data_IF_746825376083
#
_entry.id   IF_746825376083
#
_cell.length_a   1.000
_cell.length_b   1.000
_cell.length_c   1.000
_cell.angle_alpha   90.00
_cell.angle_beta   90.00
_cell.angle_gamma   90.00
#
_symmetry.space_group_name_H-M   'P 1'
#
loop_
_entity.id
_entity.type
_entity.pdbx_description
1 polymer ?
#
# COMPACT_ATOMS: atom_id res chain seq x y z
N UNK A 1 20.44 6.95 8.56
CA UNK A 1 19.25 5.81 8.61
C UNK A 1 17.98 5.90 7.49
N UNK A 2 17.55 4.45 7.49
CA UNK A 2 16.92 5.28 6.01
C UNK A 2 15.68 5.87 6.22
N UNK A 3 15.17 6.42 5.14
CA UNK A 3 13.77 7.72 5.16
C UNK A 3 12.41 6.69 5.44
N UNK A 4 11.85 7.10 6.11
CA UNK A 4 10.01 6.58 6.62
C UNK A 4 9.70 6.77 5.25
N UNK A 5 8.79 5.04 5.05
CA UNK A 5 7.80 5.32 3.62
C UNK A 5 6.38 5.73 4.36
N UNK A 6 6.75 6.68 5.38
CA UNK A 6 5.16 6.98 6.21
C UNK A 6 5.50 8.19 6.39
N UNK A 7 4.73 9.24 5.55
CA UNK A 7 4.99 10.75 5.94
C UNK A 7 4.95 11.07 7.59
N UNK A 8 6.19 12.41 7.42
CA UNK A 8 6.41 12.69 8.75
C UNK A 8 5.02 13.44 9.00
N UNK A 9 4.85 13.33 10.10
CA UNK A 9 3.46 14.05 10.46
C UNK A 9 3.57 14.87 12.19
N UNK A 10 4.77 14.41 12.49
CA UNK A 10 4.84 15.67 14.01
C UNK A 10 4.60 16.63 14.32
N UNK A 11 3.97 17.29 15.01
CA UNK A 11 3.43 18.30 15.27
C UNK A 11 1.96 18.64 13.92
N UNK A 12 1.07 17.93 13.20
CA UNK A 12 0.67 17.99 12.21
C UNK A 12 -0.27 17.05 12.10
N UNK A 13 -1.11 16.80 13.68
CA UNK A 13 -1.92 15.85 14.09
C UNK A 13 -3.32 16.65 14.17
N UNK A 14 -4.71 16.27 14.16
CA UNK A 14 -6.29 16.94 14.15
C UNK A 14 -6.32 17.18 15.40
N UNK A 15 -5.37 16.13 17.10
CA UNK A 15 -5.72 16.55 17.61
C UNK A 15 -5.06 17.78 18.22
N UNK A 16 -4.29 18.54 17.50
CA UNK A 16 -3.24 19.80 17.59
C UNK A 16 -3.59 20.73 16.74
N UNK A 17 -4.22 20.28 15.34
CA UNK A 17 -4.19 20.91 14.09
C UNK A 17 -5.37 21.37 13.70
N UNK A 18 -5.88 22.46 13.52
CA UNK A 18 -7.21 22.51 12.37
C UNK A 18 -6.76 22.96 11.07
N UNK A 19 -7.36 21.57 9.68
CA UNK A 19 -6.96 21.51 9.10
C UNK A 19 -7.24 23.15 7.99
N UNK A 20 -8.26 23.68 8.39
CA UNK A 20 -8.87 24.58 7.69
C UNK A 20 -8.03 25.77 8.11
N UNK A 21 -7.88 26.13 9.33
CA UNK A 21 -7.12 26.79 9.75
C UNK A 21 -5.74 26.86 9.29
N UNK A 22 -4.71 25.97 9.26
CA UNK A 22 -3.19 25.83 8.74
C UNK A 22 -3.37 26.11 7.16
N UNK A 23 -4.25 25.17 6.49
CA UNK A 23 -4.15 25.95 5.17
C UNK A 23 -4.96 27.62 4.74
N UNK A 24 -5.34 28.36 5.85
CA UNK A 24 -5.28 29.34 5.24
C UNK A 24 -4.17 30.28 5.73
N UNK A 25 -3.48 29.72 6.86
CA UNK A 25 -2.28 30.14 7.02
C UNK A 25 -1.15 29.87 5.58
N UNK A 26 -1.36 29.13 5.50
CA UNK A 26 -0.52 28.52 4.27
C UNK A 26 -0.62 29.69 3.30
N UNK A 27 -1.87 29.81 2.79
CA UNK A 27 -2.39 30.50 1.59
C UNK A 27 -1.97 31.99 1.60
N UNK A 28 -2.20 32.80 2.90
CA UNK A 28 -2.22 34.24 3.59
C UNK A 28 -0.29 34.33 3.22
N UNK A 29 0.24 33.24 3.42
CA UNK A 29 1.59 33.54 3.81
C UNK A 29 2.31 32.39 2.65
N UNK A 30 2.04 32.72 1.61
CA UNK A 30 2.25 31.74 0.16
C UNK A 30 3.89 32.26 -0.17
N UNK A 31 5.12 31.16 -0.64
CA UNK A 31 6.05 32.05 -0.70
C UNK A 31 6.78 32.90 0.33
N UNK A 32 6.65 32.54 1.95
CA UNK A 32 7.39 33.57 2.60
C UNK A 32 7.26 32.05 3.62
N UNK A 33 7.65 31.31 4.12
CA UNK A 33 8.12 30.09 4.92
C UNK A 33 8.23 30.71 6.28
N UNK A 34 9.01 31.72 6.36
CA UNK A 34 9.23 32.27 7.82
C UNK A 34 7.68 33.04 8.51
N UNK A 35 7.03 33.63 7.28
CA UNK A 35 6.20 34.42 8.22
C UNK A 35 4.87 33.37 8.36
N UNK A 36 4.98 32.18 7.59
CA UNK A 36 3.84 30.88 7.84
C UNK A 36 4.52 30.01 9.14
N UNK A 37 5.98 30.05 9.46
CA UNK A 37 5.91 29.45 10.64
C UNK A 37 5.70 30.23 11.91
N UNK A 38 6.16 31.74 11.91
CA UNK A 38 5.92 32.36 12.95
C UNK A 38 4.59 32.28 13.15
N UNK A 39 3.42 32.78 11.92
CA UNK A 39 1.48 32.40 12.32
C UNK A 39 1.62 30.86 12.52
N UNK A 40 2.22 29.92 12.25
CA UNK A 40 1.50 28.56 12.55
C UNK A 40 2.13 28.47 14.72
N UNK A 41 3.43 28.98 14.78
CA UNK A 41 3.96 29.12 16.22
C UNK A 41 3.22 30.00 17.10
N UNK A 42 2.48 30.94 16.77
CA UNK A 42 1.64 31.97 17.25
C UNK A 42 0.40 31.39 17.46
N UNK A 43 -0.74 30.48 16.72
CA UNK A 43 -1.45 30.08 16.70
C UNK A 43 -1.75 28.60 16.76
N UNK A 44 -0.79 27.73 17.19
CA UNK A 44 -0.60 26.66 18.03
C UNK A 44 0.10 26.41 19.01
N UNK A 45 1.01 27.23 18.89
CA UNK A 45 2.45 26.49 20.29
C UNK A 45 2.95 27.68 21.07
N UNK A 46 2.07 29.02 21.12
CA UNK A 46 2.29 30.03 21.88
C UNK A 46 2.33 30.06 23.17
N UNK A 47 1.35 29.17 23.50
CA UNK A 47 0.86 28.75 25.07
C UNK A 47 1.69 27.55 25.29
N UNK A 48 2.56 27.01 24.69
CA UNK A 48 3.32 25.73 25.23
C UNK A 48 4.37 26.46 26.61
N UNK A 49 4.62 25.98 27.55
CA UNK A 49 5.11 26.05 28.61
C UNK A 49 6.89 25.37 28.35
N UNK A 50 7.51 26.24 27.24
CA UNK A 50 8.58 25.73 27.11
C UNK A 50 9.35 26.94 26.36
N UNK A 51 10.79 27.14 26.41
CA UNK A 51 11.26 28.29 25.34
C UNK A 51 11.09 28.45 23.90
N UNK A 52 11.20 29.45 23.80
CA UNK A 52 10.88 29.79 21.96
C UNK A 52 11.49 29.35 21.13
N UNK A 53 12.83 28.81 21.09
CA UNK A 53 13.40 27.95 20.10
C UNK A 53 12.98 26.92 20.11
N UNK A 54 12.11 26.26 20.94
CA UNK A 54 11.14 24.96 20.63
C UNK A 54 10.03 24.84 20.21
N UNK A 55 9.32 26.35 20.65
CA UNK A 55 7.92 26.88 19.73
C UNK A 55 8.47 26.25 18.69
N UNK A 56 9.46 27.27 17.79
CA UNK A 56 9.71 27.71 16.72
C UNK A 56 9.71 26.49 15.86
N UNK A 57 10.69 25.54 16.71
CA UNK A 57 10.64 23.92 16.35
C UNK A 57 9.73 23.31 15.83
N UNK A 58 8.39 23.01 16.62
CA UNK A 58 7.07 22.64 16.66
C UNK A 58 6.29 23.30 15.61
N UNK A 59 6.41 24.44 15.14
CA UNK A 59 5.80 25.32 14.05
C UNK A 59 6.39 24.49 12.71
N UNK A 60 8.29 24.66 12.70
CA UNK A 60 8.62 24.13 11.30
C UNK A 60 8.11 22.56 11.12
N UNK A 61 8.00 21.88 12.09
CA UNK A 61 7.51 20.51 12.08
C UNK A 61 6.27 20.34 11.48
N UNK A 62 5.68 21.57 12.03
CA UNK A 62 3.89 21.18 11.25
C UNK A 62 4.37 21.59 10.01
N UNK A 63 5.02 22.57 9.31
CA UNK A 63 5.41 22.83 7.91
C UNK A 63 6.26 21.45 7.32
N UNK A 64 7.11 20.89 8.15
CA UNK A 64 7.95 20.01 7.31
C UNK A 64 6.68 18.78 6.74
N UNK A 65 5.83 18.38 7.61
CA UNK A 65 4.71 17.53 7.75
C UNK A 65 3.82 18.03 6.98
N UNK A 66 3.47 18.77 6.54
CA UNK A 66 2.16 19.57 5.37
C UNK A 66 3.09 19.45 4.25
N UNK A 67 4.34 19.46 3.92
CA UNK A 67 5.27 19.12 2.97
C UNK A 67 5.04 17.43 2.46
N UNK A 68 5.18 17.04 3.75
CA UNK A 68 5.58 15.10 4.05
C UNK A 68 3.91 14.67 3.29
N UNK A 69 3.13 15.31 3.48
CA UNK A 69 1.45 15.04 2.85
C UNK A 69 1.05 15.72 1.64
N UNK A 70 2.54 16.08 1.05
CA UNK A 70 1.88 16.81 -0.53
C UNK A 70 1.05 17.95 -0.14
N UNK A 71 0.76 18.75 0.82
CA UNK A 71 0.43 20.08 0.46
C UNK A 71 0.78 20.91 0.03
N UNK A 72 1.85 21.42 0.51
CA UNK A 72 2.85 22.72 0.24
C UNK A 72 3.97 22.15 -0.45
N UNK A 73 5.04 23.28 -1.26
CA UNK A 73 6.65 23.24 -1.19
C UNK A 73 7.16 23.91 -0.06
N UNK A 74 8.46 23.43 -0.21
CA UNK A 74 9.54 24.11 0.61
C UNK A 74 9.26 25.69 1.27
N UNK A 75 8.88 26.38 0.55
CA UNK A 75 8.75 28.06 0.42
C UNK A 75 6.89 28.18 0.48
N UNK A 76 6.22 26.98 0.88
CA UNK A 76 4.78 27.35 1.64
C UNK A 76 3.96 27.45 0.18
N UNK A 77 4.18 27.25 -0.79
CA UNK A 77 3.12 27.40 -2.16
C UNK A 77 2.69 25.83 -2.12
N UNK A 78 1.30 26.41 -2.51
CA UNK A 78 0.06 25.35 -2.47
C UNK A 78 0.81 24.03 -3.36
N UNK A 79 0.67 22.57 -3.39
CA UNK A 79 0.66 21.68 -4.38
C UNK A 79 -0.81 21.98 -5.15
N UNK A 80 -0.64 21.04 -6.64
CA UNK A 80 -2.08 21.15 -7.45
C UNK A 80 -3.20 20.34 -6.13
N UNK A 81 -2.65 19.23 -5.30
CA UNK A 81 -2.99 18.91 -4.14
C UNK A 81 -4.09 20.16 -2.84
N UNK A 82 -2.28 20.54 -2.32
CA UNK A 82 -3.04 22.17 -1.70
C UNK A 82 -3.88 22.67 -2.05
N UNK A 83 -3.58 22.98 -3.22
CA UNK A 83 -4.85 23.75 -4.01
C UNK A 83 -6.57 22.88 -3.93
N UNK A 84 -6.58 21.91 -4.73
CA UNK A 84 -7.38 20.98 -4.11
C UNK A 84 -7.90 21.55 -2.97
N UNK A 85 -7.36 20.86 -1.61
CA UNK A 85 -7.93 20.82 -0.55
C UNK A 85 -8.11 22.74 0.02
N UNK A 86 -7.84 23.42 -0.40
CA UNK A 86 -7.87 24.96 -0.03
C UNK A 86 -9.30 24.98 -0.49
N UNK A 87 -9.99 24.77 -1.92
CA UNK A 87 -10.88 24.83 -2.58
C UNK A 87 -11.66 24.32 -1.59
N UNK A 88 -11.72 22.99 -1.09
CA UNK A 88 -12.83 22.25 -0.18
C UNK A 88 -12.52 22.82 1.49
N UNK A 89 -12.46 23.82 1.46
CA UNK A 89 -11.73 23.99 3.35
C UNK A 89 -13.18 24.28 4.06
N UNK A 90 -14.21 25.16 3.07
CA UNK A 90 -15.39 25.43 3.70
C UNK A 90 -16.03 24.56 4.17
N UNK A 91 -16.02 23.25 3.43
CA UNK A 91 -16.73 21.73 3.21
C UNK A 91 -15.95 20.86 4.00
N UNK A 92 -16.02 20.53 5.39
CA UNK A 92 -15.11 20.26 6.55
C UNK A 92 -15.49 18.17 6.09
N UNK A 93 -16.66 17.92 5.65
CA UNK A 93 -16.56 16.81 5.43
C UNK A 93 -15.83 16.27 3.88
N UNK A 94 -15.91 17.34 2.98
CA UNK A 94 -15.20 17.04 1.21
C UNK A 94 -13.66 17.10 2.07
N UNK A 95 -13.05 18.23 2.97
CA UNK A 95 -12.23 18.22 2.88
C UNK A 95 -11.22 17.28 3.94
N UNK A 96 -11.85 16.55 4.41
CA UNK A 96 -10.99 15.51 5.24
C UNK A 96 -11.11 13.96 4.55
N UNK A 97 -12.27 13.85 3.95
CA UNK A 97 -12.72 12.89 2.81
C UNK A 97 -10.97 13.12 1.60
N UNK A 98 -11.41 13.79 0.97
CA UNK A 98 -10.13 14.61 0.20
C UNK A 98 -8.48 14.31 0.56
N UNK A 99 -8.32 14.61 1.96
CA UNK A 99 -7.12 14.34 2.62
C UNK A 99 -7.39 12.52 2.56
N UNK A 100 -7.75 11.73 3.18
CA UNK A 100 -7.94 10.72 3.75
C UNK A 100 -7.66 9.51 2.34
N UNK A 101 -8.75 10.22 1.05
CA UNK A 101 -8.34 9.74 0.02
C UNK A 101 -6.44 9.90 -0.83
N UNK A 102 -6.45 11.33 -0.32
CA UNK A 102 -5.05 10.97 -1.08
C UNK A 102 -4.29 10.14 -0.09
N UNK A 103 -4.19 10.44 1.08
CA UNK A 103 -3.31 9.03 2.45
C UNK A 103 -3.00 7.91 2.11
N UNK A 104 -4.49 6.92 1.32
CA UNK A 104 -5.02 5.99 0.97
C UNK A 104 -4.31 5.62 0.05
N UNK A 105 -4.38 6.92 -1.28
CA UNK A 105 -3.60 6.39 -2.44
C UNK A 105 -2.53 6.65 -2.78
N UNK A 106 -1.61 7.61 -2.06
CA UNK A 106 -0.15 8.56 -2.49
C UNK A 106 0.98 8.20 -1.11
N UNK A 107 0.24 7.76 -0.07
CA UNK A 107 1.49 8.13 1.04
C UNK A 107 0.81 6.77 1.89
N UNK A 108 1.10 5.16 1.35
CA UNK A 108 0.64 4.28 1.56
C UNK A 108 -0.26 4.03 3.00
N UNK A 109 -1.32 4.54 2.93
CA UNK A 109 -2.42 4.47 3.75
C UNK A 109 -3.25 2.93 3.89
N UNK A 110 -3.38 3.16 2.37
CA UNK A 110 -4.02 1.84 2.11
C UNK A 110 -3.27 0.21 2.69
N UNK A 111 -2.04 0.39 2.71
CA UNK A 111 -1.42 -0.47 2.90
C UNK A 111 -1.34 -0.80 4.59
N UNK A 112 -1.12 0.70 5.79
CA UNK A 112 -1.58 0.74 7.11
C UNK A 112 -2.89 0.07 7.26
N UNK A 113 -4.11 0.61 6.56
CA UNK A 113 -5.24 -0.35 6.42
C UNK A 113 -5.26 -1.55 6.86
N UNK A 114 -4.43 -2.53 5.48
CA UNK A 114 -4.61 -3.13 4.94
C UNK A 114 -3.88 -4.50 6.15
N UNK A 115 -2.48 -3.74 6.96
CA UNK A 115 -2.10 -4.15 7.40
C UNK A 115 -2.54 -4.45 9.42
N UNK A 116 -3.29 -3.42 9.55
CA UNK A 116 -3.94 -3.04 10.54
C UNK A 116 -5.13 -4.40 10.96
N UNK A 117 -5.47 -4.91 9.55
CA UNK A 117 -6.82 -5.80 9.51
C UNK A 117 -6.10 -7.14 9.81
N UNK A 118 -5.39 -7.80 8.70
CA UNK A 118 -4.46 -8.73 8.72
C UNK A 118 -3.89 -8.95 10.20
N UNK A 119 -3.80 -8.27 10.85
CA UNK A 119 -3.25 -8.54 12.10
C UNK A 119 -4.42 -8.69 13.13
N UNK A 120 -6.01 -7.87 12.99
CA UNK A 120 -7.22 -8.23 13.49
C UNK A 120 -7.38 -9.75 13.49
N UNK A 121 -7.30 -10.15 11.91
CA UNK A 121 -7.84 -11.02 11.13
C UNK A 121 -6.90 -11.93 11.72
N UNK A 122 -5.66 -11.67 12.26
CA UNK A 122 -4.53 -13.03 12.73
C UNK A 122 -5.74 -13.91 14.52
N UNK A 123 -6.27 -12.48 14.67
CA UNK A 123 -6.98 -12.54 15.75
C UNK A 123 -6.13 -12.05 17.36
N UNK A 124 -5.36 -11.13 16.64
CA UNK A 124 -4.56 -10.32 17.71
C UNK A 124 -5.01 -9.39 17.92
N UNK A 125 -4.35 -8.44 18.54
CA UNK A 125 -4.33 -7.18 19.08
C UNK A 125 -3.77 -5.55 18.48
N UNK A 126 -3.93 -5.24 17.88
CA UNK A 126 -3.05 -3.95 17.07
C UNK A 126 -2.36 -3.04 18.03
N UNK A 127 -0.91 -2.70 18.03
CA UNK A 127 -0.20 -2.10 19.05
C UNK A 127 0.28 -1.35 18.02
N UNK A 128 1.62 -0.29 18.37
CA UNK A 128 2.54 0.48 17.40
C UNK A 128 3.80 -0.58 17.43
N UNK A 129 4.01 -0.98 17.84
CA UNK A 129 5.02 -2.42 18.05
C UNK A 129 5.12 -3.06 17.15
N UNK A 130 3.88 -4.17 17.34
CA UNK A 130 3.42 -4.90 16.62
C UNK A 130 3.24 -4.32 15.32
N UNK A 131 2.32 -3.37 14.68
CA UNK A 131 1.89 -2.69 13.49
C UNK A 131 3.16 -2.22 12.83
N UNK A 132 4.54 -1.99 13.59
CA UNK A 132 5.47 -1.35 13.36
C UNK A 132 6.42 -3.04 12.07
N UNK A 133 6.53 -4.27 13.11
CA UNK A 133 7.35 -5.41 12.50
C UNK A 133 6.64 -5.70 11.28
N UNK A 134 5.06 -6.03 11.52
CA UNK A 134 4.09 -6.28 10.69
C UNK A 134 4.46 -5.80 9.19
N UNK A 135 4.42 -4.06 9.43
CA UNK A 135 5.34 -3.22 8.17
C UNK A 135 6.11 -3.37 7.72
N UNK A 136 6.83 -4.10 8.57
CA UNK A 136 8.66 -4.22 7.90
C UNK A 136 8.74 -5.04 7.42
N UNK A 137 8.01 -6.62 7.78
CA UNK A 137 7.82 -7.54 6.98
C UNK A 137 7.43 -7.84 5.53
N UNK A 138 6.70 -6.26 5.11
CA UNK A 138 5.65 -6.03 4.27
C UNK A 138 6.96 -4.70 3.62
N UNK A 139 7.93 -4.43 3.73
CA UNK A 139 9.02 -3.56 3.38
C UNK A 139 8.42 -1.82 3.63
N UNK A 140 7.93 -2.33 4.04
CA UNK A 140 7.67 -0.32 4.56
C UNK A 140 7.94 0.08 6.07
N UNK A 141 8.81 0.57 6.12
CA UNK A 141 9.59 1.54 7.56
C UNK A 141 9.60 2.48 7.71
N UNK A 142 9.29 2.93 9.05
CA UNK A 142 9.28 3.74 9.92
C UNK A 142 10.01 3.32 10.94
N UNK A 143 10.51 4.97 11.67
CA UNK A 143 11.52 4.81 12.62
C UNK A 143 10.77 4.43 14.33
N UNK A 144 11.94 3.62 14.90
CA UNK A 144 10.72 3.27 16.49
C UNK A 144 10.75 4.27 16.82
N UNK A 145 9.74 4.60 17.67
CA UNK A 145 9.23 5.57 18.62
C UNK A 145 9.16 6.99 17.85
N UNK A 146 8.94 6.93 16.38
CA UNK A 146 8.19 7.81 15.53
C UNK A 146 6.65 7.91 15.53
N UNK A 147 6.11 9.10 15.65
CA UNK A 147 4.50 8.74 15.75
C UNK A 147 3.55 8.64 13.89
N UNK A 148 4.48 8.45 13.30
CA UNK A 148 4.14 8.54 11.78
C UNK A 148 2.81 7.96 11.35
N UNK A 149 2.65 6.13 11.60
CA UNK A 149 1.20 5.39 11.95
C UNK A 149 0.51 6.27 12.33
N UNK A 150 0.61 6.67 13.55
CA UNK A 150 -0.20 7.32 14.21
C UNK A 150 -0.98 8.75 13.97
N UNK A 151 -0.30 8.98 13.91
CA UNK A 151 -0.97 10.58 12.89
C UNK A 151 -2.12 10.15 11.95
N UNK A 152 -1.07 10.02 10.90
CA UNK A 152 -1.60 9.19 9.40
C UNK A 152 -3.20 9.10 10.20
N UNK A 153 -3.33 7.75 10.86
CA UNK A 153 -4.52 7.12 11.79
C UNK A 153 -5.52 8.13 12.07
N UNK A 154 -5.16 9.06 12.97
CA UNK A 154 -6.01 9.83 13.18
C UNK A 154 -6.55 11.37 11.85
N UNK A 155 -5.70 11.17 11.22
CA UNK A 155 -6.31 12.01 9.65
C UNK A 155 -7.08 10.99 8.87
N UNK A 156 -7.22 9.88 9.31
CA UNK A 156 -8.01 8.72 8.55
C UNK A 156 -9.14 8.74 9.85
N UNK A 157 -9.19 8.87 10.50
CA UNK A 157 -10.59 8.76 11.30
C UNK A 157 -10.94 10.06 11.28
N UNK A 158 -10.40 11.35 11.05
CA UNK A 158 -11.47 12.46 10.43
C UNK A 158 -12.51 12.12 9.01
N UNK A 159 -11.98 11.29 8.31
CA UNK A 159 -12.75 11.04 7.65
C UNK A 159 -13.47 10.07 7.79
N UNK A 160 -13.74 8.94 8.90
CA UNK A 160 -14.61 7.76 9.20
C UNK A 160 -13.98 6.83 8.79
N UNK A 161 -12.61 6.91 8.38
CA UNK A 161 -11.72 5.22 8.19
C UNK A 161 -11.88 4.47 9.44
N UNK A 162 -11.14 5.32 10.61
CA UNK A 162 -11.15 4.46 11.43
C UNK A 162 -12.15 5.10 12.44
N UNK A 163 -12.69 4.14 13.34
CA UNK A 163 -13.96 4.62 13.99
C UNK A 163 -13.97 4.44 15.33
N UNK A 164 -12.15 3.85 16.33
CA UNK A 164 -11.85 4.57 17.14
C UNK A 164 -10.44 3.42 17.42
N UNK A 165 -9.62 4.23 17.88
CA UNK A 165 -8.24 3.59 17.77
C UNK A 165 -7.75 2.55 16.41
N UNK A 166 -7.62 1.66 16.24
CA UNK A 166 -7.47 0.62 15.12
C UNK A 166 -8.38 0.34 14.07
N UNK A 167 -9.88 0.05 14.72
CA UNK A 167 -11.25 -0.21 14.62
C UNK A 167 -11.40 0.10 12.87
N UNK A 168 -11.14 -0.41 12.30
CA UNK A 168 -11.40 0.22 10.22
C UNK A 168 -12.89 -0.27 10.24
N UNK A 169 -13.39 0.78 9.64
CA UNK A 169 -15.06 1.15 8.54
C UNK A 169 -14.52 0.36 7.60
N UNK A 170 -14.91 -0.29 7.32
CA UNK A 170 -14.79 -1.43 5.82
C UNK A 170 -15.80 -0.59 5.01
N UNK A 171 -16.57 0.28 5.02
CA UNK A 171 -17.98 0.49 4.40
C UNK A 171 -17.24 2.27 3.92
N UNK A 172 -16.68 2.87 5.18
CA UNK A 172 -15.90 3.91 4.93
C UNK A 172 -14.93 4.18 3.71
N UNK A 173 -13.62 2.78 4.37
CA UNK A 173 -12.30 2.35 3.56
C UNK A 173 -12.67 2.11 2.07
N UNK A 174 -13.74 1.60 1.63
CA UNK A 174 -14.28 1.28 0.30
C UNK A 174 -14.61 2.08 -0.39
N UNK A 175 -16.09 3.04 0.24
CA UNK A 175 -16.18 4.36 0.04
C UNK A 175 -15.28 4.88 -0.77
N UNK A 176 -14.18 5.34 -0.11
CA UNK A 176 -13.12 6.36 -0.12
C UNK A 176 -11.90 5.59 -1.72
N UNK A 177 -11.89 4.61 -1.70
CA UNK A 177 -10.47 4.00 -2.22
C UNK A 177 -11.34 3.39 -3.69
N UNK A 178 -13.02 3.45 -3.63
CA UNK A 178 -14.16 3.28 -4.67
C UNK A 178 -12.98 1.89 -5.43
N UNK A 179 -12.75 0.93 -4.48
CA UNK A 179 -12.14 -0.66 -4.65
C UNK A 179 -12.87 -1.20 -4.13
N UNK A 180 -13.04 -2.36 -4.55
CA UNK A 180 -13.30 -3.54 -3.61
C UNK A 180 -12.24 -3.92 -2.63
N UNK A 181 -11.92 -4.56 -2.01
CA UNK A 181 -11.03 -5.05 -1.38
C UNK A 181 -10.11 -5.98 -1.61
N UNK A 182 -10.94 -7.01 -2.16
CA UNK A 182 -10.48 -8.35 -3.21
C UNK A 182 -9.38 -7.65 -3.89
N UNK A 183 -9.84 -6.34 -5.23
CA UNK A 183 -8.90 -5.85 -5.97
C UNK A 183 -7.52 -5.61 -5.37
N UNK A 184 -6.95 -5.27 -4.25
CA UNK A 184 -6.16 -5.00 -3.51
C UNK A 184 -4.98 -6.36 -3.46
N UNK A 185 -5.82 -7.24 -2.97
CA UNK A 185 -5.36 -8.41 -2.76
C UNK A 185 -4.41 -9.13 -4.28
N UNK A 186 -5.75 -8.96 -5.55
CA UNK A 186 -5.43 -9.15 -7.09
C UNK A 186 -4.69 -8.69 -7.31
N UNK A 187 -4.49 -7.28 -6.94
CA UNK A 187 -3.12 -6.43 -7.65
C UNK A 187 -1.81 -6.33 -6.91
N UNK A 188 -1.97 -7.05 -5.54
CA UNK A 188 -0.52 -7.73 -4.74
C UNK A 188 0.01 -8.85 -5.32
N UNK A 189 -0.78 -9.95 -6.00
CA UNK A 189 -0.66 -11.15 -6.63
C UNK A 189 0.47 -10.87 -8.20
N UNK A 190 -0.24 -9.91 -8.53
CA UNK A 190 0.18 -9.79 -9.81
C UNK A 190 2.02 -9.86 -10.02
N UNK A 191 2.16 -10.48 -11.26
CA UNK A 191 3.70 -10.49 -11.05
C UNK A 191 4.06 -8.92 -12.34
N UNK A 192 5.80 -8.99 -12.11
CA UNK A 192 5.91 -7.32 -12.23
C UNK A 192 5.59 -7.36 -13.58
N UNK A 193 5.56 -8.10 -14.80
CA UNK A 193 5.23 -7.46 -15.82
C UNK A 193 3.88 -7.56 -16.10
N UNK A 194 2.70 -8.45 -15.21
CA UNK A 194 1.38 -8.00 -15.19
C UNK A 194 1.63 -6.84 -14.99
N UNK A 195 1.82 -6.08 -14.08
CA UNK A 195 1.69 -4.78 -13.29
C UNK A 195 2.33 -3.85 -14.48
N UNK A 196 3.43 -4.33 -14.94
CA UNK A 196 4.23 -2.74 -16.06
C UNK A 196 3.67 -3.00 -17.10
N UNK A 197 2.54 -4.06 -17.62
CA UNK A 197 1.59 -4.02 -18.38
C UNK A 197 0.32 -3.26 -18.23
N UNK A 198 -0.24 -3.58 -17.32
CA UNK A 198 -1.58 -2.56 -16.86
C UNK A 198 -0.48 -0.87 -16.81
N UNK A 199 0.18 -0.99 -16.02
CA UNK A 199 0.81 0.72 -16.16
C UNK A 199 0.88 1.26 -17.47
N UNK A 200 1.50 0.48 -18.73
CA UNK A 200 1.15 1.37 -19.69
C UNK A 200 0.18 1.53 -20.53
N UNK A 201 -0.54 0.59 -20.12
CA UNK A 201 -2.01 0.63 -20.65
C UNK A 201 -2.59 1.74 -20.24
N UNK A 202 -2.86 1.83 -19.40
CA UNK A 202 -3.25 3.24 -18.37
C UNK A 202 -3.23 3.73 -18.56
N UNK A 203 -2.17 4.39 -18.53
CA UNK A 203 -1.17 5.75 -19.43
C UNK A 203 -1.76 5.84 -20.88
N UNK A 204 -1.82 4.99 -21.76
CA UNK A 204 -2.05 5.22 -23.22
C UNK A 204 -3.90 5.78 -23.48
N UNK A 205 -3.98 6.79 -23.96
CA UNK A 205 -5.13 7.61 -24.27
C UNK A 205 -6.10 7.08 -25.11
N UNK A 206 -7.45 6.28 -24.13
CA UNK A 206 -8.53 5.73 -24.47
C UNK A 206 -8.34 4.21 -24.18
N UNK A 207 -9.30 3.52 -24.46
CA UNK A 207 -9.64 1.88 -24.05
C UNK A 207 -9.22 0.91 -25.17
N UNK A 208 -8.24 1.41 -26.33
CA UNK A 208 -8.19 0.81 -27.31
C UNK A 208 -8.87 0.59 -28.37
N UNK A 209 -8.71 -0.12 -29.60
CA UNK A 209 -7.72 -1.10 -29.37
C UNK A 209 -6.05 -0.91 -29.59
N UNK A 210 -5.45 -1.85 -28.49
CA UNK A 210 -3.82 -1.37 -29.05
C UNK A 210 -3.33 -2.72 -29.11
N UNK A 211 -2.02 -3.60 -29.83
CA UNK A 211 -1.33 -4.48 -30.11
C UNK A 211 -1.12 -4.99 -28.85
N UNK A 212 -1.23 -6.52 -28.50
CA UNK A 212 -0.54 -6.82 -27.06
C UNK A 212 0.56 -6.48 -27.59
N UNK A 213 1.41 -6.72 -28.23
CA UNK A 213 3.10 -6.56 -28.73
C UNK A 213 3.58 -5.54 -28.38
N UNK A 214 3.06 -4.44 -29.16
CA UNK A 214 3.03 -3.11 -28.76
C UNK A 214 3.43 -2.15 -27.23
N UNK A 215 1.97 -2.80 -26.34
CA UNK A 215 2.07 -2.74 -25.02
C UNK A 215 3.23 -3.21 -24.32
N UNK A 216 3.56 -4.53 -24.63
CA UNK A 216 4.66 -5.07 -24.03
C UNK A 216 5.67 -5.03 -24.70
N UNK A 217 6.18 -4.25 -25.46
CA UNK A 217 7.56 -3.73 -26.10
C UNK A 217 7.78 -2.51 -25.39
N UNK A 218 6.74 -1.35 -25.66
CA UNK A 218 6.57 -0.56 -24.04
C UNK A 218 7.09 -0.46 -22.75
N UNK A 219 6.18 -1.79 -22.27
CA UNK A 219 6.20 -1.87 -20.94
C UNK A 219 7.88 -2.79 -20.71
N UNK A 220 8.54 -3.17 -21.47
CA UNK A 220 9.97 -3.51 -21.48
C UNK A 220 10.85 -2.32 -21.43
N UNK A 221 10.86 -1.75 -22.06
CA UNK A 221 11.18 -0.26 -22.78
C UNK A 221 11.09 0.27 -21.08
N UNK A 222 10.18 0.76 -20.71
CA UNK A 222 9.56 1.82 -19.71
C UNK A 222 10.06 1.22 -18.23
N UNK A 223 9.92 -0.07 -17.96
CA UNK A 223 10.03 -0.78 -16.58
C UNK A 223 11.06 -1.79 -16.32
N UNK A 224 12.03 -2.27 -17.45
CA UNK A 224 13.04 -2.79 -17.30
C UNK A 224 12.74 -4.08 -17.16
N UNK A 225 10.95 -4.68 -17.23
CA UNK A 225 10.62 -6.33 -17.50
C UNK A 225 11.02 -6.91 -18.71
N UNK A 226 10.92 -8.13 -18.24
CA UNK A 226 11.16 -9.34 -19.61
C UNK A 226 10.00 -9.88 -19.62
N UNK A 227 9.18 -10.03 -21.36
CA UNK A 227 8.29 -10.89 -21.30
C UNK A 227 8.52 -12.22 -22.18
N UNK A 228 8.15 -13.56 -21.87
CA UNK A 228 7.98 -14.33 -22.57
C UNK A 228 7.43 -14.10 -23.65
N UNK A 229 7.67 -14.02 -25.02
CA UNK A 229 6.73 -13.40 -26.16
C UNK A 229 5.48 -14.90 -26.73
N UNK A 230 6.44 -15.95 -26.32
CA UNK A 230 5.77 -17.21 -26.80
C UNK A 230 4.77 -17.39 -25.81
N UNK A 231 4.68 -16.71 -24.52
CA UNK A 231 3.79 -17.29 -23.52
C UNK A 231 2.67 -16.35 -23.02
N UNK A 232 3.27 -14.97 -23.70
CA UNK A 232 2.51 -13.90 -23.12
C UNK A 232 0.93 -13.73 -22.60
N UNK A 233 0.28 -14.82 -23.87
CA UNK A 233 -0.78 -14.77 -23.56
C UNK A 233 -1.68 -15.67 -21.90
N UNK A 234 -0.63 -16.47 -21.70
CA UNK A 234 -0.86 -17.28 -20.84
C UNK A 234 -0.27 -16.91 -19.49
N UNK A 235 0.93 -15.97 -19.48
CA UNK A 235 1.84 -15.75 -18.54
C UNK A 235 0.87 -14.16 -18.05
N UNK A 236 0.32 -13.27 -19.18
CA UNK A 236 0.02 -11.81 -18.50
C UNK A 236 -1.34 -11.72 -19.30
N UNK A 237 -1.95 -11.84 -20.62
CA UNK A 237 -2.66 -11.42 -20.57
C UNK A 237 -4.57 -12.00 -20.20
N UNK A 238 -4.41 -13.62 -20.53
CA UNK A 238 -5.35 -14.40 -19.56
C UNK A 238 -5.52 -13.86 -18.31
N UNK A 239 -4.58 -14.10 -17.09
CA UNK A 239 -4.53 -13.67 -15.77
C UNK A 239 -5.32 -11.90 -15.97
N UNK A 240 -4.75 -11.17 -16.63
CA UNK A 240 -5.49 -9.72 -16.71
C UNK A 240 -6.65 -9.55 -17.56
N UNK A 241 -7.07 -10.48 -17.92
CA UNK A 241 -8.48 -10.71 -18.66
C UNK A 241 -9.42 -11.54 -17.33
N UNK A 242 -9.08 -12.32 -17.06
CA UNK A 242 -10.25 -13.07 -15.64
C UNK A 242 -9.81 -12.56 -14.51
N UNK A 243 -9.27 -11.45 -14.17
CA UNK A 243 -9.55 -10.77 -13.33
C UNK A 243 -10.46 -9.17 -13.36
N UNK A 244 -10.44 -9.37 -14.85
CA UNK A 244 -11.04 -8.01 -15.25
C UNK A 244 -10.51 -6.68 -15.55
N UNK A 245 -9.27 -6.56 -15.44
CA UNK A 245 -8.59 -5.27 -15.80
C UNK A 245 -8.80 -4.93 -17.61
N UNK A 246 -8.70 -6.18 -18.41
CA UNK A 246 -8.35 -5.80 -19.86
C UNK A 246 -9.69 -6.49 -20.55
N UNK A 247 -9.47 -6.52 -21.86
CA UNK A 247 -10.75 -6.99 -22.55
C UNK A 247 -9.66 -7.86 -23.85
N UNK A 248 -10.01 -8.91 -24.63
CA UNK A 248 -8.99 -9.52 -25.37
C UNK A 248 -10.15 -9.45 -26.52
N UNK A 249 -9.54 -9.14 -28.00
CA UNK A 249 -10.19 -9.33 -29.15
C UNK A 249 -8.69 -10.50 -29.95
N UNK A 250 -8.93 -11.62 -30.39
CA UNK A 250 -8.01 -12.00 -31.44
C UNK A 250 -8.50 -11.50 -32.66
N UNK A 251 -7.02 -11.18 -33.15
CA UNK A 251 -6.59 -10.64 -34.74
C UNK A 251 -7.00 -11.79 -35.62
N UNK A 252 -8.32 -10.95 -36.63
CA UNK A 252 -8.58 -12.39 -37.58
C UNK A 252 -7.47 -11.75 -38.89
N UNK A 253 -6.72 -12.71 -39.40
CA UNK A 253 -6.79 -13.42 -40.92
C UNK A 253 -5.86 -14.70 -40.85
N UNK A 254 -5.90 -15.20 -42.55
CA UNK A 254 -5.83 -16.45 -43.15
C UNK A 254 -4.60 -16.95 -42.55
N UNK A 255 -3.85 -16.46 -42.53
CA UNK A 255 -1.94 -16.88 -42.59
C UNK A 255 -1.30 -16.22 -41.70
N UNK A 256 -0.86 -16.87 -40.12
CA UNK A 256 -0.41 -16.27 -39.09
C UNK A 256 -0.53 -16.00 -38.35
N UNK A 257 0.15 -16.45 -36.51
CA UNK A 257 -0.53 -16.00 -35.02
C UNK A 257 -0.90 -14.48 -34.92
N UNK A 258 -1.45 -13.69 -35.32
CA UNK A 258 -1.38 -11.97 -35.08
C UNK A 258 -1.86 -11.74 -33.93
N UNK A 259 -1.39 -11.26 -33.33
CA UNK A 259 -1.37 -10.59 -31.72
C UNK A 259 -2.47 -10.28 -31.54
N UNK A 260 -2.87 -10.38 -30.09
CA UNK A 260 -4.33 -9.93 -29.55
C UNK A 260 -4.33 -8.20 -29.80
N UNK A 261 -5.69 -7.92 -29.80
CA UNK A 261 -6.33 -6.82 -29.68
C UNK A 261 -6.38 -6.22 -27.64
N UNK A 262 -6.16 -5.42 -27.40
CA UNK A 262 -6.07 -5.31 -25.88
C UNK A 262 -6.95 -3.87 -25.71
N UNK A 263 -7.89 -4.18 -24.89
CA UNK A 263 -8.91 -2.81 -24.89
C UNK A 263 -8.22 -2.32 -23.17
N UNK A 264 -8.52 -1.83 -22.38
CA UNK A 264 -8.42 -1.31 -21.36
C UNK A 264 -10.39 -1.49 -20.94
N UNK A 265 -10.49 -1.82 -19.80
CA UNK A 265 -11.51 -1.44 -18.80
C UNK A 265 -11.88 -0.97 -18.19
N UNK A 266 -13.35 -0.32 -18.24
CA UNK A 266 -13.58 0.81 -16.38
C UNK A 266 -12.80 0.63 -15.55
N UNK A 267 -12.46 -0.77 -15.15
CA UNK A 267 -12.09 -1.09 -13.95
C UNK A 267 -10.31 -0.61 -13.99
N UNK A 268 -10.10 -0.24 -14.96
CA UNK A 268 -8.54 -0.46 -15.12
C UNK A 268 -8.56 0.64 -15.10
N UNK A 269 -9.48 1.94 -16.00
CA UNK A 269 -9.19 3.55 -15.79
C UNK A 269 -9.69 3.94 -14.91
N UNK A 270 -10.33 3.34 -13.83
CA UNK A 270 -10.19 4.21 -12.44
C UNK A 270 -9.31 4.74 -11.93
N UNK A 271 -9.06 5.97 -11.77
CA UNK A 271 -8.29 6.68 -11.08
C UNK A 271 -7.15 6.05 -10.30
N UNK A 272 -8.06 4.90 -9.16
CA UNK A 272 -7.34 4.58 -8.09
C UNK A 272 -6.46 3.42 -8.73
N UNK A 273 -6.62 2.44 -9.67
CA UNK A 273 -5.76 2.03 -9.89
C UNK A 273 -4.44 1.66 -10.30
N UNK A 274 -3.89 2.97 -10.58
CA UNK A 274 -2.71 3.43 -10.54
C UNK A 274 -2.12 3.63 -9.62
N UNK A 275 -2.04 4.63 -8.71
CA UNK A 275 -1.63 4.90 -7.67
C UNK A 275 -1.34 3.30 -6.57
N UNK A 276 -2.81 2.35 -6.40
CA UNK A 276 -2.73 1.09 -6.06
C UNK A 276 -1.89 0.55 -6.23
N UNK A 277 -1.38 0.22 -7.57
CA UNK A 277 -0.42 -0.76 -8.14
C UNK A 277 0.95 0.09 -7.74
N UNK A 278 1.04 1.42 -7.97
CA UNK A 278 2.49 1.83 -7.39
C UNK A 278 2.69 1.45 -5.57
N UNK A 279 2.03 1.25 -5.29
CA UNK A 279 1.59 1.18 -3.67
C UNK A 279 2.12 -0.12 -3.29
N UNK A 280 1.35 -1.05 -4.31
CA UNK A 280 1.95 -2.63 -4.19
C UNK A 280 3.23 -3.10 -4.51
N UNK A 281 3.77 -2.46 -5.73
CA UNK A 281 5.25 -2.71 -6.10
C UNK A 281 6.20 -2.78 -4.96
N UNK A 282 5.90 -1.43 -4.36
CA UNK A 282 6.95 -1.25 -3.21
C UNK A 282 6.78 -2.26 -1.84
N UNK A 283 5.16 -3.23 -2.08
CA UNK A 283 5.24 -4.37 -0.73
C UNK A 283 6.22 -4.94 -1.31
N UNK A 284 7.01 -6.04 -0.13
CA UNK A 284 7.97 -7.27 -0.16
C UNK A 284 7.12 -8.22 0.75
N UNK A 285 7.01 -9.62 0.19
CA UNK A 285 6.67 -10.80 1.07
C UNK A 285 5.14 -10.64 0.88
N UNK A 286 4.53 -10.01 -0.19
CA UNK A 286 2.48 -9.73 -0.37
C UNK A 286 2.12 -11.93 -0.36
N UNK A 287 3.21 -12.96 -0.85
CA UNK A 287 2.73 -13.76 -0.78
C UNK A 287 2.62 -14.48 0.49
N UNK A 288 3.20 -13.81 1.83
CA UNK A 288 2.80 -13.94 3.14
C UNK A 288 1.51 -13.63 3.52
N UNK A 289 1.18 -12.64 3.07
CA UNK A 289 -0.19 -11.77 3.74
C UNK A 289 -1.35 -13.37 4.41
N UNK A 290 -1.41 -13.93 3.12
CA UNK A 290 -2.68 -15.47 3.60
C UNK A 290 -2.03 -16.23 4.79
N UNK A 291 -0.33 -16.57 5.34
CA UNK A 291 0.22 -17.48 5.97
C UNK A 291 0.30 -16.55 7.43
N UNK A 292 -0.05 -14.87 6.96
CA UNK A 292 0.27 -13.89 8.24
C UNK A 292 -1.61 -13.99 8.98
N UNK A 293 -2.72 -14.07 8.06
CA UNK A 293 -3.41 -13.51 8.29
C UNK A 293 -4.35 -14.71 8.79
N UNK A 294 -4.22 -16.03 8.78
CA UNK A 294 -4.82 -17.18 8.93
C UNK A 294 -5.07 -17.24 10.47
N UNK A 295 -6.00 -17.03 11.39
CA UNK A 295 -6.10 -17.34 12.96
C UNK A 295 -5.33 -18.94 13.36
N UNK A 296 -4.75 -18.61 14.28
CA UNK A 296 -4.67 -20.17 14.85
C UNK A 296 -5.18 -21.07 14.74
N UNK A 297 -7.05 -20.86 15.34
CA UNK A 297 -7.76 -21.66 15.62
C UNK A 297 -8.32 -22.24 14.09
N UNK A 298 -8.18 -21.23 13.31
CA UNK A 298 -8.36 -22.08 11.87
C UNK A 298 -8.11 -22.68 11.06
N UNK A 299 -6.42 -22.83 11.46
CA UNK A 299 -5.25 -23.48 11.02
C UNK A 299 -5.24 -24.77 11.43
N UNK A 300 -5.82 -24.63 12.87
CA UNK A 300 -5.75 -26.27 13.85
C UNK A 300 -6.99 -27.07 13.60
N UNK A 301 -7.68 -26.29 12.97
CA UNK A 301 -8.93 -26.97 12.42
C UNK A 301 -9.31 -27.50 11.05
N UNK A 302 -8.11 -26.67 10.28
CA UNK A 302 -8.01 -27.49 9.15
C UNK A 302 -7.06 -28.22 8.26
N UNK A 303 -6.27 -28.12 10.20
CA UNK A 303 -5.69 -29.40 10.02
C UNK A 303 -5.84 -31.05 9.69
N UNK A 304 -7.37 -30.78 10.62
CA UNK A 304 -7.74 -32.12 10.60
C UNK A 304 -8.61 -32.27 9.25
N UNK A 305 -8.73 -31.51 7.84
CA UNK A 305 -9.35 -31.64 6.91
C UNK A 305 -9.14 -32.85 5.97
N UNK A 306 -9.69 -33.54 5.60
CA UNK A 306 -9.46 -34.83 4.55
C UNK A 306 -9.19 -34.16 3.14
N UNK A 307 -9.29 -32.69 2.68
CA UNK A 307 -9.13 -32.60 1.72
C UNK A 307 -7.47 -32.14 1.82
N UNK A 308 -6.72 -32.65 0.93
CA UNK A 308 -5.07 -32.72 1.18
C UNK A 308 -4.50 -31.82 1.14
N UNK A 309 -5.29 -30.58 0.21
CA UNK A 309 -4.78 -29.28 -0.11
C UNK A 309 -4.92 -28.32 0.57
N UNK A 310 -6.22 -28.41 1.58
CA UNK A 310 -6.55 -27.95 2.29
C UNK A 310 -5.32 -27.78 3.73
N UNK A 311 -5.15 -28.79 4.22
CA UNK A 311 -4.07 -29.40 5.11
C UNK A 311 -2.78 -29.18 4.48
N UNK A 312 -2.59 -29.14 3.47
CA UNK A 312 -1.27 -28.31 3.13
C UNK A 312 -1.07 -26.97 3.29
N UNK A 313 -1.97 -25.94 2.95
CA UNK A 313 -1.72 -24.96 3.21
C UNK A 313 -2.19 -24.29 4.87
N UNK A 314 -2.28 -25.44 5.54
CA UNK A 314 -2.67 -25.59 7.10
C UNK A 314 -1.61 -25.62 7.81
N UNK A 315 -0.80 -26.55 7.30
CA UNK A 315 0.92 -27.09 7.82
C UNK A 315 1.53 -25.68 6.84
N UNK A 316 1.32 -25.49 6.18
CA UNK A 316 2.35 -24.35 5.59
C UNK A 316 2.33 -22.96 6.85
N UNK A 317 1.06 -22.70 7.04
CA UNK A 317 0.60 -21.43 7.93
C UNK A 317 0.71 -21.56 9.13
N UNK A 318 0.85 -22.85 10.05
CA UNK A 318 0.93 -23.49 11.25
C UNK A 318 2.94 -23.03 10.97
N UNK A 319 3.36 -24.06 10.18
CA UNK A 319 5.50 -23.88 10.31
C UNK A 319 5.50 -22.23 10.09
N UNK A 320 5.14 -21.49 9.28
CA UNK A 320 5.22 -20.08 9.51
C UNK A 320 5.06 -19.36 10.85
N UNK A 321 4.27 -19.60 11.45
CA UNK A 321 3.32 -18.93 12.72
C UNK A 321 4.54 -19.40 14.18
N UNK A 322 5.10 -20.85 13.93
CA UNK A 322 6.18 -21.59 14.73
C UNK A 322 7.11 -20.69 14.54
N UNK A 323 7.75 -20.81 13.17
CA UNK A 323 8.85 -20.00 13.19
C UNK A 323 9.14 -18.89 13.36
N UNK A 324 8.26 -18.11 13.59
CA UNK A 324 7.80 -16.59 13.75
C UNK A 324 8.02 -16.87 15.64
N UNK A 325 7.35 -17.57 15.61
CA UNK A 325 7.57 -17.59 17.51
C UNK A 325 9.25 -17.77 18.26
N UNK A 326 9.60 -18.74 17.72
CA UNK A 326 11.09 -18.91 17.72
C UNK A 326 12.34 -17.89 17.11
N UNK A 327 11.93 -16.97 16.23
CA UNK A 327 12.23 -15.50 16.02
C UNK A 327 13.59 -15.97 14.70
N UNK A 328 12.61 -17.03 13.60
CA UNK A 328 13.51 -17.27 12.62
C UNK A 328 12.57 -16.31 11.50
N UNK A 329 12.91 -15.33 10.59
CA UNK A 329 12.94 -15.10 9.51
C UNK A 329 12.25 -15.64 8.12
N UNK A 330 11.00 -15.66 7.54
CA UNK A 330 10.83 -16.20 6.46
C UNK A 330 11.83 -15.60 5.46
N UNK A 331 12.58 -16.71 4.60
CA UNK A 331 13.04 -15.91 3.07
C UNK A 331 12.27 -16.08 1.75
N UNK A 332 11.81 -17.43 1.28
CA UNK A 332 10.71 -17.52 0.60
C UNK A 332 10.45 -19.16 0.73
N UNK A 333 8.90 -19.61 -0.36
CA UNK A 333 8.86 -21.03 -0.56
C UNK A 333 9.09 -21.14 -1.71
N UNK A 334 9.96 -23.13 -1.20
CA UNK A 334 10.13 -23.49 -2.39
C UNK A 334 9.56 -24.61 -3.08
N UNK A 335 8.87 -24.48 -4.02
CA UNK A 335 8.16 -25.50 -4.81
C UNK A 335 9.45 -26.59 -5.02
N UNK A 336 8.69 -27.97 -5.01
CA UNK A 336 9.70 -29.35 -5.38
C UNK A 336 8.82 -29.51 -6.58
N UNK A 337 9.90 -29.83 -7.88
CA UNK A 337 9.75 -30.79 -9.40
C UNK A 337 8.58 -30.76 -10.02
N UNK A 338 9.24 -30.45 -11.09
CA UNK A 338 8.69 -31.19 -12.30
C UNK A 338 7.81 -32.45 -12.37
N UNK A 339 7.98 -33.39 -10.97
CA UNK A 339 7.60 -34.84 -11.18
C UNK A 339 6.01 -35.00 -10.14
N UNK A 340 6.34 -33.90 -9.46
CA UNK A 340 5.02 -34.08 -8.46
C UNK A 340 3.57 -32.81 -8.86
N UNK A 341 4.32 -32.34 -9.91
CA UNK A 341 3.07 -31.42 -9.82
C UNK A 341 3.20 -30.10 -9.24
N UNK A 342 3.89 -29.57 -8.45
CA UNK A 342 4.21 -28.87 -7.52
C UNK A 342 3.38 -28.86 -6.23
N UNK A 343 2.96 -30.52 -6.27
CA UNK A 343 2.56 -30.55 -4.83
C UNK A 343 3.07 -30.22 -3.41
N UNK A 344 4.48 -30.75 -3.30
CA UNK A 344 5.15 -30.86 -2.32
C UNK A 344 5.47 -29.07 -2.13
N UNK A 345 5.92 -28.16 -0.68
CA UNK A 345 5.67 -27.04 -0.77
C UNK A 345 7.02 -27.36 0.62
N UNK A 346 8.14 -26.20 0.54
CA UNK A 346 9.32 -26.67 1.63
C UNK A 346 9.06 -24.33 1.35
N UNK A 347 9.06 -24.51 3.03
CA UNK A 347 9.21 -23.07 3.78
C UNK A 347 10.45 -22.82 4.35
N UNK A 348 10.84 -22.15 3.47
CA UNK A 348 12.54 -21.63 4.22
C UNK A 348 12.88 -20.25 5.23
N UNK A 349 13.16 -20.80 5.94
CA UNK A 349 13.55 -19.34 6.75
C UNK A 349 15.02 -19.78 7.48
N UNK A 350 15.44 -17.94 7.83
CA UNK A 350 17.07 -17.96 8.34
C UNK A 350 16.80 -17.24 9.52
N UNK A 351 18.00 -17.69 10.62
CA UNK A 351 17.76 -16.95 11.79
C UNK A 351 19.37 -16.57 11.60
N UNK A 352 19.64 -15.17 12.48
CA UNK A 352 21.18 -14.01 12.08
C UNK A 352 21.49 -14.37 13.65
N UNK A 353 21.09 -14.60 14.69
CA UNK A 353 21.44 -14.51 15.73
C UNK A 353 22.64 -14.92 15.96
N UNK A 354 22.78 -15.30 17.09
CA UNK A 354 24.54 -15.86 17.38
C UNK A 354 25.25 -16.55 16.85
N UNK A 355 24.60 -17.75 15.87
CA UNK A 355 24.76 -18.57 14.76
C UNK A 355 23.89 -18.31 13.62
N UNK A 356 24.25 -17.87 12.54
CA UNK A 356 23.77 -18.72 11.02
C UNK A 356 23.38 -19.81 10.98
N UNK A 357 21.66 -19.61 11.06
CA UNK A 357 20.77 -21.32 11.18
C UNK A 357 19.95 -20.78 9.56
N UNK A 358 19.45 -21.99 8.93
CA UNK A 358 18.66 -22.16 8.04
C UNK A 358 17.63 -23.24 8.36
N UNK A 359 16.61 -22.98 8.14
CA UNK A 359 15.37 -23.80 8.59
C UNK A 359 14.52 -24.37 7.01
N UNK A 360 14.78 -25.46 6.90
CA UNK A 360 13.51 -25.85 5.65
C UNK A 360 12.78 -27.05 6.43
N UNK A 361 11.31 -26.12 6.13
CA UNK A 361 9.77 -26.88 6.85
C UNK A 361 9.25 -27.37 5.47
N UNK A 362 9.32 -29.01 5.82
CA UNK A 362 8.29 -29.90 4.44
C UNK A 362 7.28 -29.34 5.07
N UNK A 363 6.02 -28.96 4.44
CA UNK A 363 4.77 -28.98 4.92
C UNK A 363 4.05 -29.79 4.02
#
# INVERSE_FOLDING_TARGET
MPKSDLPFGSEFSPSQIELRTVLELAFKHAGDWKAFEDAVRETYFESNETIESNRRKLANNTKLSMIAYGIIDRNVNFTDFGRELYALRNDEKALYRALAKHILLNLNGAVLVQCVRDIQASGETVDLVKLREWLEERGIHFPRGGKHASIMRLWLEKAGVFSSGWNVDEAVFLDLIKAPVEELDVLARFTPEQRAYLKVLANLEGQGPYQSNDIEKLASETYGVQFNEKMLPKTVLYPLRDTGFIRLERGTSYHGAKPFKVFATDKLNAEVVLPMLEQVERLTGTELRPLLRKPLGEILDELKSNNTYVKGLALEALAFKLMRLIDLQYVYTRLKGNQTGGAEVDVIFEGTRLAFSRWQVQC
#
